data_IF_711687471287
#
_entry.id   IF_711687471287
#
_cell.length_a   1.000
_cell.length_b   1.000
_cell.length_c   1.000
_cell.angle_alpha   90.00
_cell.angle_beta   90.00
_cell.angle_gamma   90.00
#
_symmetry.space_group_name_H-M   'P 1'
#
loop_
_entity.id
_entity.type
_entity.pdbx_description
1 polymer ?
#
# COMPACT_ATOMS: atom_id res chain seq x y z
N UNK A 1 -22.70 8.15 4.73
CA UNK A 1 -21.76 6.89 5.18
C UNK A 1 -20.23 7.75 4.39
N UNK A 2 -20.24 8.83 3.11
CA UNK A 2 -18.93 9.46 2.92
C UNK A 2 -18.92 10.85 3.89
N UNK A 3 -19.50 11.16 4.33
CA UNK A 3 -19.57 12.85 5.16
C UNK A 3 -18.98 12.15 6.58
N UNK A 4 -19.68 10.77 6.86
CA UNK A 4 -19.17 10.91 8.40
C UNK A 4 -17.78 9.87 8.51
N UNK A 5 -17.43 9.32 7.39
CA UNK A 5 -15.41 8.70 7.21
C UNK A 5 -14.96 10.11 6.95
N UNK A 6 -15.38 10.96 6.08
CA UNK A 6 -14.77 12.23 6.14
C UNK A 6 -14.57 13.12 7.27
N UNK A 7 -15.51 13.27 8.47
CA UNK A 7 -15.36 13.58 9.79
C UNK A 7 -14.93 13.04 10.71
N UNK A 8 -14.67 11.68 10.59
CA UNK A 8 -13.51 10.71 11.75
C UNK A 8 -12.57 10.53 11.28
N UNK A 9 -11.82 10.77 9.79
CA UNK A 9 -10.80 11.07 9.28
C UNK A 9 -10.32 12.24 9.13
N UNK A 10 -10.78 13.55 9.55
CA UNK A 10 -10.57 14.82 10.47
C UNK A 10 -10.58 14.58 11.59
N UNK A 11 -10.95 14.13 12.64
CA UNK A 11 -10.76 14.00 13.59
C UNK A 11 -9.29 13.01 14.47
N UNK A 12 -9.60 12.02 13.82
CA UNK A 12 -8.11 11.72 13.83
C UNK A 12 -7.05 12.21 13.74
N UNK A 13 -6.89 12.73 12.53
CA UNK A 13 -5.71 13.68 11.95
C UNK A 13 -5.53 14.67 12.94
N UNK A 14 -6.31 15.04 13.55
CA UNK A 14 -6.31 16.01 14.42
C UNK A 14 -4.96 15.72 16.09
N UNK A 15 -4.79 14.00 15.96
CA UNK A 15 -4.39 13.21 17.32
C UNK A 15 -2.66 13.37 16.57
N UNK A 16 -1.64 14.01 17.00
CA UNK A 16 -0.69 13.87 16.77
C UNK A 16 -0.15 12.61 17.22
N UNK A 17 1.16 11.72 16.32
CA UNK A 17 1.59 10.89 16.16
C UNK A 17 0.70 8.83 15.82
N UNK A 18 -0.23 9.47 15.24
CA UNK A 18 -1.19 8.15 15.18
C UNK A 18 -1.24 8.53 13.66
N UNK A 19 -0.82 6.97 13.41
CA UNK A 19 -0.99 6.57 11.96
C UNK A 19 -2.70 5.71 11.61
N UNK A 20 -3.50 6.34 10.86
CA UNK A 20 -5.14 5.97 10.13
C UNK A 20 -4.11 4.38 9.17
N UNK A 21 -4.27 3.61 8.72
CA UNK A 21 -4.24 2.65 7.66
C UNK A 21 -6.14 2.59 7.16
N UNK A 22 -6.00 2.74 5.78
CA UNK A 22 -7.36 2.75 5.21
C UNK A 22 -7.12 1.41 4.35
N UNK A 23 -7.79 0.44 4.34
CA UNK A 23 -7.71 -0.50 3.57
C UNK A 23 -8.91 -0.72 2.46
N UNK A 24 -8.56 -0.14 1.07
CA UNK A 24 -9.76 0.32 0.05
C UNK A 24 -10.16 -0.97 -0.93
N UNK A 25 -10.86 -2.02 -0.26
CA UNK A 25 -11.82 -2.44 -1.31
C UNK A 25 -11.46 -2.36 -2.89
N UNK A 26 -11.73 -1.63 -3.53
CA UNK A 26 -12.32 -0.47 -4.50
C UNK A 26 -11.54 0.46 -4.94
N UNK A 27 -11.47 1.00 -6.44
CA UNK A 27 -10.94 1.63 -6.50
C UNK A 27 -10.86 3.46 -5.85
N UNK A 28 -9.64 3.95 -5.86
CA UNK A 28 -9.50 5.21 -5.16
C UNK A 28 -10.88 5.93 -5.83
N UNK A 29 -11.63 6.11 -6.71
CA UNK A 29 -12.86 6.83 -7.41
C UNK A 29 -14.23 6.68 -5.87
N UNK A 30 -13.71 5.45 -4.94
CA UNK A 30 -14.62 5.49 -3.92
C UNK A 30 -13.90 6.49 -3.07
N UNK A 31 -12.91 7.21 -2.94
CA UNK A 31 -12.36 8.55 -2.21
C UNK A 31 -13.33 9.82 -2.71
N UNK A 32 -13.93 9.89 -2.03
CA UNK A 32 -14.79 11.21 -2.42
C UNK A 32 -13.96 12.28 -1.96
N UNK A 33 -14.16 13.40 -3.28
CA UNK A 33 -12.90 14.64 -2.85
C UNK A 33 -12.81 15.20 -1.56
N UNK A 34 -14.06 15.09 -0.78
CA UNK A 34 -13.72 15.56 0.54
C UNK A 34 -12.89 14.65 1.31
N UNK A 35 -12.83 13.52 1.33
CA UNK A 35 -11.97 12.54 2.22
C UNK A 35 -9.82 12.74 2.11
N UNK A 36 -10.09 13.64 0.32
CA UNK A 36 -8.65 13.13 -0.58
C UNK A 36 -7.82 14.48 0.51
N UNK A 37 -8.48 15.42 1.26
CA UNK A 37 -7.36 16.61 1.67
C UNK A 37 -6.97 15.63 2.96
N UNK A 38 -7.56 14.85 3.59
CA UNK A 38 -6.95 14.10 4.91
C UNK A 38 -5.76 12.57 4.47
N UNK A 39 -5.67 12.45 3.09
CA UNK A 39 -4.62 11.67 2.97
C UNK A 39 -3.59 11.55 2.32
N UNK A 40 -2.33 11.59 3.14
CA UNK A 40 -1.11 11.73 3.28
C UNK A 40 -0.48 10.94 2.37
N UNK A 41 -0.53 9.16 2.00
CA UNK A 41 0.15 8.70 0.90
C UNK A 41 -0.54 7.71 0.64
N UNK A 42 -1.04 7.64 -0.83
CA UNK A 42 -1.29 5.89 -1.41
C UNK A 42 -0.58 5.13 -1.41
N UNK A 43 -0.91 3.74 -0.93
CA UNK A 43 0.35 2.74 -1.02
C UNK A 43 -0.49 1.45 -1.90
N UNK A 44 0.29 1.64 -3.05
CA UNK A 44 -0.41 0.34 -3.98
C UNK A 44 0.40 -0.85 -4.31
N UNK A 45 -0.15 -1.96 -3.73
CA UNK A 45 -0.01 -3.39 -3.82
C UNK A 45 0.21 -3.84 -5.47
N UNK A 46 1.46 -4.35 -5.65
CA UNK A 46 1.89 -4.45 -7.21
C UNK A 46 2.34 -6.12 -7.41
N UNK A 47 1.60 -7.03 -7.94
CA UNK A 47 2.35 -8.46 -8.54
C UNK A 47 3.34 -8.16 -9.66
N UNK A 48 4.18 -9.19 -9.26
CA UNK A 48 5.27 -8.96 -10.44
C UNK A 48 4.39 -9.59 -12.01
N UNK A 49 3.92 -8.53 -12.67
CA UNK A 49 3.61 -8.13 -14.30
C UNK A 49 3.28 -7.41 -14.88
N UNK A 50 3.02 -7.42 -16.10
CA UNK A 50 2.70 -5.86 -16.66
C UNK A 50 1.24 -5.59 -16.32
N UNK A 51 -0.06 -6.23 -15.85
CA UNK A 51 -0.83 -5.50 -15.73
C UNK A 51 -0.95 -4.95 -14.40
N UNK A 52 -0.64 -5.20 -13.86
CA UNK A 52 -0.44 -5.24 -12.23
C UNK A 52 0.32 -3.36 -12.31
N UNK A 53 1.60 -3.68 -12.67
CA UNK A 53 2.32 -2.42 -13.24
C UNK A 53 1.39 -1.23 -13.75
N UNK A 54 0.88 -2.10 -14.42
CA UNK A 54 -0.19 -0.63 -16.13
C UNK A 54 -0.72 -0.41 -14.33
N UNK A 55 -1.53 -1.44 -14.09
CA UNK A 55 -3.01 -0.66 -12.81
C UNK A 55 -2.53 0.11 -12.19
N UNK A 56 -0.79 -0.27 -11.40
CA UNK A 56 0.00 0.62 -10.77
C UNK A 56 -0.10 2.46 -10.98
N UNK A 57 0.14 2.56 -12.39
CA UNK A 57 0.19 3.47 -12.81
C UNK A 57 -1.14 4.54 -13.39
N UNK A 58 -1.80 3.64 -13.41
CA UNK A 58 -3.37 3.83 -13.44
C UNK A 58 -3.80 4.63 -12.17
N UNK A 59 -3.85 4.04 -11.46
CA UNK A 59 -4.15 4.59 -10.34
C UNK A 59 -3.21 5.93 -9.32
N UNK A 60 -2.09 5.58 -9.66
CA UNK A 60 -1.24 7.07 -9.69
C UNK A 60 -1.69 8.28 -10.45
N UNK A 61 -2.17 8.02 -11.97
CA UNK A 61 -2.66 9.04 -12.64
C UNK A 61 -4.23 9.71 -12.10
N UNK A 62 -4.91 8.56 -11.42
CA UNK A 62 -6.16 9.06 -10.87
C UNK A 62 -6.03 10.05 -9.40
N UNK A 63 -5.30 9.43 -8.87
CA UNK A 63 -4.44 9.92 -7.84
C UNK A 63 -3.70 11.20 -7.80
N UNK A 64 -3.30 11.60 -8.96
CA UNK A 64 -3.15 12.94 -9.16
C UNK A 64 -4.08 14.04 -9.21
N UNK A 65 -5.39 13.24 -10.33
CA UNK A 65 -6.51 14.22 -10.75
C UNK A 65 -7.24 14.50 -9.57
N UNK A 66 -7.26 13.61 -8.56
CA UNK A 66 -8.12 14.00 -7.18
C UNK A 66 -7.39 14.58 -6.18
N UNK A 67 -5.54 15.00 -6.28
CA UNK A 67 -5.38 15.88 -5.58
C UNK A 67 -3.86 15.32 -4.47
N UNK A 68 -3.70 13.72 -4.73
CA UNK A 68 -3.16 12.92 -4.09
C UNK A 68 -1.49 13.17 -4.50
N UNK A 69 -1.17 13.63 -3.60
CA UNK A 69 1.00 13.73 -4.68
C UNK A 69 1.43 12.95 -4.21
N UNK A 70 1.27 12.06 -3.48
CA UNK A 70 2.25 10.52 -3.16
C UNK A 70 1.50 9.42 -3.21
N UNK A 71 2.20 8.56 -4.23
CA UNK A 71 1.80 7.32 -4.28
C UNK A 71 2.74 6.48 -3.85
N UNK A 72 3.01 5.75 -3.85
CA UNK A 72 4.11 4.67 -3.05
C UNK A 72 3.51 3.28 -3.07
N UNK A 73 4.70 2.60 -3.71
CA UNK A 73 3.75 1.05 -4.51
C UNK A 73 4.75 -0.12 -3.48
N UNK A 74 4.05 -1.09 -3.20
CA UNK A 74 4.54 -2.22 -2.25
C UNK A 74 4.64 -3.60 -3.31
N UNK A 75 5.80 -4.23 -3.70
CA UNK A 75 5.49 -5.62 -4.61
C UNK A 75 4.96 -6.44 -3.32
N UNK A 76 4.40 -7.36 -3.81
CA UNK A 76 3.54 -8.74 -3.68
C UNK A 76 3.79 -9.82 -4.36
N UNK A 77 3.46 -11.19 -3.63
CA UNK A 77 3.80 -12.19 -4.15
C UNK A 77 5.34 -12.54 -5.04
N UNK A 78 6.36 -11.82 -4.58
CA UNK A 78 7.59 -11.72 -4.86
C UNK A 78 8.57 -13.17 -4.99
N UNK A 79 8.70 -14.59 -6.04
CA UNK A 79 9.09 -15.48 -5.43
C UNK A 79 10.82 -15.49 -5.44
N UNK A 80 11.28 -14.89 -6.79
CA UNK A 80 12.75 -14.65 -7.19
C UNK A 80 13.01 -13.24 -7.39
N UNK A 81 14.50 -12.89 -7.67
CA UNK A 81 15.74 -11.87 -7.88
C UNK A 81 14.36 -11.64 -9.25
N UNK A 82 14.46 -12.19 -10.10
CA UNK A 82 13.84 -11.51 -11.21
C UNK A 82 12.60 -11.30 -11.20
N UNK A 83 11.22 -11.47 -10.32
CA UNK A 83 10.44 -10.75 -9.89
C UNK A 83 11.11 -9.49 -9.01
N UNK A 84 11.71 -9.87 -8.44
CA UNK A 84 12.44 -8.21 -7.35
C UNK A 84 12.78 -7.23 -9.07
N UNK A 85 13.51 -7.83 -10.08
CA UNK A 85 14.35 -6.50 -10.77
C UNK A 85 13.19 -6.55 -11.74
N UNK A 86 12.21 -6.91 -12.25
CA UNK A 86 11.02 -6.51 -12.55
C UNK A 86 10.48 -5.90 -12.32
N UNK A 87 10.05 -5.87 -10.80
CA UNK A 87 9.43 -4.38 -10.33
C UNK A 87 10.33 -3.52 -9.97
N UNK A 88 11.58 -3.20 -9.90
CA UNK A 88 12.23 -2.56 -9.26
C UNK A 88 12.49 -1.51 -10.86
N UNK A 89 12.82 -2.61 -12.07
CA UNK A 89 12.57 -1.63 -13.16
C UNK A 89 11.27 -1.04 -13.88
N UNK A 90 10.28 -2.06 -13.63
CA UNK A 90 8.96 -1.64 -14.12
C UNK A 90 8.22 -0.55 -13.59
N UNK A 91 8.34 -0.18 -12.25
CA UNK A 91 7.66 0.65 -11.13
C UNK A 91 8.83 2.23 -11.50
N UNK A 92 9.86 2.61 -12.32
CA UNK A 92 10.19 3.61 -11.89
C UNK A 92 9.39 5.01 -12.38
N UNK A 93 9.55 5.43 -11.42
CA UNK A 93 8.29 6.90 -10.99
C UNK A 93 6.90 6.38 -10.25
N UNK A 94 7.49 5.26 -9.53
CA UNK A 94 6.46 5.29 -8.53
C UNK A 94 7.54 4.57 -7.69
N UNK A 95 7.68 5.36 -5.89
CA UNK A 95 8.73 4.90 -5.26
C UNK A 95 8.41 3.05 -4.21
N UNK A 96 9.12 2.47 -4.60
CA UNK A 96 8.98 0.98 -4.23
C UNK A 96 9.84 0.96 -2.50
N UNK A 97 8.72 0.85 -1.61
CA UNK A 97 9.01 0.81 -0.43
C UNK A 97 9.73 -0.64 -0.05
N UNK A 98 9.37 -1.48 -0.49
CA UNK A 98 9.66 -2.91 -0.34
C UNK A 98 8.58 -4.04 -1.01
N UNK A 99 8.93 -5.25 -0.73
CA UNK A 99 8.59 -6.72 -1.05
C UNK A 99 8.30 -7.60 0.05
N UNK A 100 7.18 -7.84 -0.27
CA UNK A 100 6.40 -9.23 0.24
C UNK A 100 6.64 -10.22 -0.20
N UNK A 101 7.35 -11.26 0.14
CA UNK A 101 7.96 -12.65 -0.81
C UNK A 101 6.39 -13.41 -0.59
N UNK A 102 6.63 -14.25 -1.64
CA UNK A 102 5.17 -15.22 -1.49
C UNK A 102 5.67 -16.08 -0.42
N UNK A 103 4.30 -16.86 0.04
CA UNK A 103 4.94 -17.42 1.20
C UNK A 103 3.13 -17.99 1.74
N UNK A 104 3.52 -19.97 1.31
CA UNK A 104 2.21 -20.47 1.58
C UNK A 104 2.08 -20.34 2.73
N UNK A 105 2.16 -20.31 3.84
CA UNK A 105 1.80 -19.91 5.00
C UNK A 105 0.67 -18.99 5.29
N UNK A 106 0.62 -17.81 4.20
CA UNK A 106 -0.39 -17.22 4.14
C UNK A 106 -1.44 -17.44 3.95
N UNK A 107 -1.55 -18.49 2.73
CA UNK A 107 -3.02 -19.11 1.68
C UNK A 107 -3.41 -19.84 3.07
N UNK A 108 -2.35 -20.61 3.79
CA UNK A 108 -3.46 -21.63 5.00
C UNK A 108 -3.24 -20.55 5.79
N UNK A 109 -3.05 -19.79 6.71
CA UNK A 109 -3.14 -19.09 7.27
C UNK A 109 -4.92 -18.31 6.82
N UNK A 110 -5.24 -18.07 5.81
CA UNK A 110 -6.47 -17.37 4.91
C UNK A 110 -7.78 -18.86 5.55
N UNK A 111 -7.33 -19.82 5.22
CA UNK A 111 -7.72 -20.90 4.88
C UNK A 111 -8.63 -20.90 6.19
N UNK A 112 -7.73 -20.85 7.32
CA UNK A 112 -8.09 -21.38 8.50
C UNK A 112 -8.94 -20.14 9.21
N UNK A 113 -9.08 -19.42 9.03
CA UNK A 113 -8.97 -17.82 9.49
C UNK A 113 -8.06 -17.29 10.37
N UNK A 114 -7.31 -17.67 10.78
CA UNK A 114 -6.31 -17.21 11.68
C UNK A 114 -4.83 -15.69 10.75
N UNK A 115 -4.85 -15.42 12.16
CA UNK A 115 -4.27 -13.90 12.07
C UNK A 115 -2.26 -14.54 11.13
N UNK A 116 -2.18 -14.24 9.92
CA UNK A 116 -1.20 -14.09 9.22
C UNK A 116 0.16 -14.05 9.62
N UNK A 117 0.29 -13.22 10.84
CA UNK A 117 1.67 -12.65 11.15
C UNK A 117 1.84 -13.74 12.07
N UNK A 118 1.15 -14.32 12.81
CA UNK A 118 1.39 -15.39 14.11
C UNK A 118 2.80 -16.49 13.17
N UNK A 119 4.19 -16.68 13.83
CA UNK A 119 4.86 -17.47 13.43
C UNK A 119 4.95 -17.68 11.87
N UNK A 120 4.94 -16.11 11.50
CA UNK A 120 5.73 -16.06 10.00
C UNK A 120 6.43 -14.90 9.88
N UNK A 121 7.91 -15.28 10.53
CA UNK A 121 9.24 -14.13 10.62
C UNK A 121 9.33 -13.77 9.11
N UNK A 122 9.56 -14.23 8.22
CA UNK A 122 9.32 -13.56 6.77
C UNK A 122 8.32 -12.75 6.47
N UNK A 123 7.38 -12.76 6.68
CA UNK A 123 6.46 -11.59 6.30
C UNK A 123 6.91 -10.24 7.46
N UNK A 124 6.71 -10.54 8.70
CA UNK A 124 7.19 -9.64 9.68
C UNK A 124 8.26 -8.95 9.03
N UNK A 125 9.59 -9.41 9.08
CA UNK A 125 11.12 -9.22 8.28
C UNK A 125 10.65 -7.80 7.28
N UNK A 126 10.10 -8.43 6.14
CA UNK A 126 9.34 -7.77 4.98
C UNK A 126 8.67 -6.65 5.22
N UNK A 127 7.50 -6.54 6.58
CA UNK A 127 6.63 -5.65 6.15
C UNK A 127 7.29 -4.83 7.42
N UNK A 128 8.35 -5.00 8.04
CA UNK A 128 9.08 -4.33 8.84
C UNK A 128 10.45 -3.46 7.56
N UNK A 129 10.64 -3.57 6.87
CA UNK A 129 11.87 -3.03 5.99
C UNK A 129 10.29 -1.75 5.24
N UNK A 130 9.10 -2.46 4.68
CA UNK A 130 8.54 -1.45 4.38
C UNK A 130 7.89 -0.52 5.14
N UNK A 131 7.85 -0.44 6.58
CA UNK A 131 7.52 0.35 7.51
C UNK A 131 8.34 1.67 7.55
N UNK A 132 9.80 0.59 8.13
CA UNK A 132 10.94 1.49 7.49
C UNK A 132 10.79 2.53 6.57
N UNK A 133 11.17 1.83 5.64
CA UNK A 133 11.23 2.92 4.26
C UNK A 133 9.72 3.97 4.34
N UNK A 134 8.88 4.06 4.97
CA UNK A 134 7.95 4.53 4.62
C UNK A 134 8.42 5.42 6.04
N UNK A 135 8.50 5.13 6.85
CA UNK A 135 9.00 5.93 7.36
C UNK A 135 10.16 7.17 7.02
N UNK A 136 10.85 6.74 6.75
CA UNK A 136 11.76 7.42 5.84
C UNK A 136 11.43 8.47 5.12
N UNK A 137 10.49 7.79 4.24
CA UNK A 137 9.86 8.73 3.24
C UNK A 137 9.22 9.98 3.30
N UNK A 138 7.96 9.59 4.51
CA UNK A 138 7.24 10.55 5.14
C UNK A 138 7.70 11.92 6.09
N UNK A 139 9.01 11.42 6.27
CA UNK A 139 10.01 12.64 7.29
C UNK A 139 10.88 13.24 6.36
N UNK A 140 10.68 13.22 4.84
CA UNK A 140 11.33 13.84 3.90
C UNK A 140 10.30 14.88 3.71
#
# INVERSE_FOLDING_TARGET
>A
EEVMLKALLNHLILQRDEVVLIDMEAGIEHLGRASIGAVTALIVVVEPGKRSVQTAFQVKKLAGDIGIKSVLAVGSKVVNEEHESFLRDALQGIPLLGMISYNEKLIESDLRGEAVYNDNEKLLSDVRGILQKLKEYMNE
#
